data_IF_725885860112
#
_entry.id   IF_725885860112
#
_cell.length_a   1.000
_cell.length_b   1.000
_cell.length_c   1.000
_cell.angle_alpha   90.00
_cell.angle_beta   90.00
_cell.angle_gamma   90.00
#
_symmetry.space_group_name_H-M   'P 1'
#
loop_
_entity.id
_entity.type
_entity.pdbx_description
1 polymer ?
#
# COMPACT_ATOMS: atom_id res chain seq x y z
N UNK A 1 32.86 -6.03 19.53
CA UNK A 1 31.02 -6.85 19.24
C UNK A 1 31.76 -8.11 19.32
N UNK A 2 30.70 -8.88 20.15
CA UNK A 2 30.55 -10.27 20.16
C UNK A 2 30.68 -11.13 18.62
N UNK A 3 30.06 -10.71 17.71
CA UNK A 3 29.85 -10.95 16.69
C UNK A 3 30.31 -10.72 15.28
N UNK A 4 30.67 -10.96 14.85
CA UNK A 4 31.03 -10.53 13.28
C UNK A 4 29.77 -9.82 12.27
N UNK A 5 30.07 -8.69 11.74
CA UNK A 5 28.94 -7.72 11.35
C UNK A 5 29.36 -8.45 9.48
N UNK A 6 28.29 -8.38 8.71
CA UNK A 6 28.59 -8.40 7.43
C UNK A 6 29.32 -7.15 6.52
N UNK A 7 30.62 -7.27 6.18
CA UNK A 7 31.20 -6.17 5.56
C UNK A 7 30.38 -5.48 4.27
N UNK A 8 29.35 -4.19 4.40
CA UNK A 8 28.51 -4.06 3.42
C UNK A 8 29.45 -2.87 1.54
N UNK A 9 31.17 -2.73 2.42
CA UNK A 9 31.74 -2.25 2.00
C UNK A 9 31.86 -2.90 0.67
N UNK A 10 32.08 -4.36 0.77
CA UNK A 10 32.41 -5.22 -0.56
C UNK A 10 30.96 -5.02 -1.49
N UNK A 11 30.20 -4.83 -1.62
CA UNK A 11 29.10 -4.65 -1.89
C UNK A 11 29.35 -4.03 -3.33
N UNK A 12 28.97 -4.62 -4.34
CA UNK A 12 28.73 -3.33 -6.02
C UNK A 12 27.50 -3.61 -6.09
N UNK A 13 27.19 -2.20 -6.72
CA UNK A 13 26.21 -1.80 -7.04
C UNK A 13 26.15 -1.62 -8.38
N UNK A 14 25.44 -1.85 -9.42
CA UNK A 14 25.01 -1.74 -10.93
C UNK A 14 24.14 -0.48 -10.88
N UNK A 15 24.10 -0.05 -12.42
CA UNK A 15 23.55 1.10 -12.78
C UNK A 15 21.93 0.16 -12.78
N UNK A 16 20.98 1.58 -12.42
CA UNK A 16 19.55 1.03 -12.55
C UNK A 16 18.60 1.18 -13.96
N UNK A 17 20.03 1.50 -14.72
CA UNK A 17 19.60 1.82 -16.21
C UNK A 17 19.81 0.06 -17.10
N UNK A 18 20.71 -0.93 -16.19
CA UNK A 18 21.33 -1.95 -16.52
C UNK A 18 20.36 -3.40 -16.21
N UNK A 19 19.29 -2.63 -15.50
CA UNK A 19 17.99 -3.70 -15.01
C UNK A 19 17.36 -4.10 -16.09
N UNK A 20 17.00 -5.24 -16.13
CA UNK A 20 15.30 -5.78 -16.79
C UNK A 20 14.15 -5.14 -15.94
N UNK A 21 13.38 -4.30 -16.64
CA UNK A 21 12.27 -4.11 -15.69
C UNK A 21 11.08 -4.94 -16.18
N UNK A 22 10.45 -5.73 -15.18
CA UNK A 22 9.10 -6.01 -15.28
C UNK A 22 7.88 -5.38 -15.91
N UNK A 23 8.11 -4.42 -14.92
CA UNK A 23 7.08 -3.19 -15.52
C UNK A 23 7.33 -1.59 -16.00
N UNK A 24 6.36 -0.77 -16.93
CA UNK A 24 6.96 0.24 -16.97
C UNK A 24 5.68 0.92 -17.37
N UNK A 25 6.06 2.24 -17.22
CA UNK A 25 4.68 3.43 -17.44
C UNK A 25 3.70 2.89 -18.93
N UNK A 26 4.05 2.18 -19.73
CA UNK A 26 3.46 1.98 -21.15
C UNK A 26 2.37 1.03 -20.52
N UNK A 27 2.51 0.44 -19.15
CA UNK A 27 1.31 -0.41 -18.47
C UNK A 27 -0.10 -0.12 -17.60
N UNK A 28 0.61 1.61 -17.51
CA UNK A 28 -0.19 2.10 -16.19
C UNK A 28 -1.38 2.67 -16.85
N UNK A 29 -2.29 2.03 -16.07
CA UNK A 29 -4.05 2.48 -16.30
C UNK A 29 -3.85 3.82 -16.53
N UNK A 30 -5.17 4.41 -17.18
CA UNK A 30 -5.50 5.32 -17.39
C UNK A 30 -6.78 5.54 -16.94
N UNK A 31 -6.73 7.01 -16.40
CA UNK A 31 -8.61 7.30 -16.05
C UNK A 31 -9.80 7.21 -16.57
N UNK A 32 -9.51 7.17 -17.77
CA UNK A 32 -10.23 7.04 -18.84
C UNK A 32 -10.16 5.80 -19.57
N UNK A 33 -9.58 4.92 -19.25
CA UNK A 33 -9.48 3.44 -19.57
C UNK A 33 -10.85 2.69 -19.33
N UNK A 34 -11.57 2.01 -20.05
CA UNK A 34 -12.58 0.81 -20.10
C UNK A 34 -12.76 0.61 -18.69
N UNK A 35 -13.68 -0.09 -17.48
CA UNK A 35 -13.63 -0.41 -16.52
C UNK A 35 -13.08 -1.88 -16.54
N UNK A 36 -12.41 -2.92 -16.50
CA UNK A 36 -11.82 -4.20 -16.33
C UNK A 36 -13.52 -4.87 -16.28
N UNK A 37 -13.72 -5.50 -16.90
CA UNK A 37 -14.37 -7.18 -16.80
C UNK A 37 -14.18 -8.08 -16.15
N UNK A 38 -14.87 -8.36 -14.93
CA UNK A 38 -15.31 -8.73 -13.66
C UNK A 38 -14.34 -10.19 -14.12
N UNK A 39 -14.67 -11.11 -15.58
CA UNK A 39 -14.45 -12.28 -15.83
C UNK A 39 -13.24 -12.35 -17.07
N UNK A 40 -12.16 -10.79 -16.96
CA UNK A 40 -10.88 -10.96 -17.76
C UNK A 40 -10.11 -11.72 -17.79
N UNK A 41 -10.11 -12.91 -18.41
CA UNK A 41 -9.32 -14.18 -18.28
C UNK A 41 -7.17 -14.02 -18.31
N UNK A 42 -7.42 -12.87 -18.93
CA UNK A 42 -5.95 -11.58 -19.10
C UNK A 42 -5.50 -10.78 -17.49
N UNK A 43 -6.35 -10.62 -16.85
CA UNK A 43 -6.59 -10.10 -15.89
C UNK A 43 -5.81 -10.90 -14.79
N UNK A 44 -6.53 -12.20 -14.69
CA UNK A 44 -6.19 -13.52 -14.32
C UNK A 44 -4.79 -14.21 -14.69
N UNK A 45 -4.36 -13.85 -15.87
CA UNK A 45 -3.23 -14.51 -16.55
C UNK A 45 -1.98 -13.35 -16.45
N UNK A 46 -1.40 -12.52 -15.53
CA UNK A 46 -0.62 -12.14 -15.32
C UNK A 46 0.39 -12.50 -14.55
N UNK A 47 0.76 -13.85 -15.90
CA UNK A 47 1.63 -14.65 -15.48
C UNK A 47 3.41 -14.54 -14.73
N UNK A 48 2.96 -14.60 -14.06
CA UNK A 48 4.41 -14.87 -13.34
C UNK A 48 4.87 -15.91 -13.71
N UNK A 49 5.82 -15.55 -15.34
CA UNK A 49 6.46 -16.55 -15.39
C UNK A 49 7.70 -16.40 -15.40
N UNK A 50 7.89 -16.67 -14.08
CA UNK A 50 8.90 -17.20 -13.44
C UNK A 50 9.56 -18.68 -14.62
N UNK A 51 10.45 -18.58 -15.15
CA UNK A 51 11.18 -19.67 -16.09
C UNK A 51 11.94 -20.37 -14.59
N UNK A 52 10.93 -21.18 -14.05
CA UNK A 52 11.80 -22.19 -12.89
C UNK A 52 11.01 -23.59 -13.33
N UNK A 53 11.67 -24.66 -13.83
CA UNK A 53 11.34 -25.92 -13.72
C UNK A 53 10.90 -25.89 -12.62
N UNK A 54 10.05 -26.56 -12.61
CA UNK A 54 8.93 -27.25 -11.32
C UNK A 54 9.90 -27.92 -9.64
N UNK A 55 9.56 -27.17 -8.85
CA UNK A 55 9.48 -28.01 -7.70
C UNK A 55 8.05 -28.09 -7.43
N UNK A 56 7.44 -29.47 -7.52
CA UNK A 56 5.93 -29.37 -7.55
C UNK A 56 5.42 -29.33 -6.17
N UNK A 57 5.52 -28.58 -5.57
CA UNK A 57 4.32 -27.88 -4.48
C UNK A 57 2.94 -28.49 -5.21
N UNK A 58 2.03 -29.17 -5.03
CA UNK A 58 0.98 -29.60 -4.98
C UNK A 58 -0.03 -28.44 -4.48
N UNK A 59 -0.23 -27.15 -4.61
CA UNK A 59 -1.43 -26.46 -4.24
C UNK A 59 -2.55 -26.51 -5.51
N UNK A 60 -3.44 -27.32 -5.40
CA UNK A 60 -4.77 -27.47 -5.84
C UNK A 60 -5.35 -26.19 -6.67
N UNK A 61 -4.21 -25.52 -7.45
CA UNK A 61 -5.01 -23.94 -7.59
C UNK A 61 -6.28 -23.91 -8.94
N UNK A 62 -6.40 -24.89 -9.45
CA UNK A 62 -6.94 -25.48 -10.43
C UNK A 62 -9.18 -24.88 -10.37
N UNK A 63 -9.18 -25.27 -9.41
CA UNK A 63 -11.12 -25.32 -9.25
C UNK A 63 -11.27 -24.09 -8.61
N UNK A 64 -10.61 -22.79 -8.05
CA UNK A 64 -11.32 -21.57 -7.23
C UNK A 64 -10.93 -20.60 -8.32
N UNK A 65 -11.41 -20.55 -9.61
CA UNK A 65 -11.02 -19.57 -11.02
C UNK A 65 -12.31 -19.17 -11.16
N UNK A 66 -13.33 -19.87 -10.78
CA UNK A 66 -14.91 -19.20 -11.11
C UNK A 66 -15.57 -18.67 -10.12
N UNK A 67 -15.34 -17.23 -9.63
CA UNK A 67 -16.18 -16.85 -8.94
C UNK A 67 -17.94 -16.83 -9.21
N UNK A 68 -18.94 -17.37 -8.92
CA UNK A 68 -20.26 -17.32 -9.22
C UNK A 68 -20.59 -16.30 -9.05
N UNK A 69 -21.52 -15.64 -10.46
CA UNK A 69 -22.09 -14.85 -11.01
C UNK A 69 -22.53 -13.95 -9.38
N UNK A 70 -23.40 -14.74 -8.49
CA UNK A 70 -23.89 -14.20 -7.71
C UNK A 70 -22.73 -13.11 -6.40
N UNK A 71 -21.56 -14.40 -6.23
CA UNK A 71 -20.59 -13.61 -5.45
C UNK A 71 -19.48 -12.46 -5.99
N UNK A 72 -19.62 -12.23 -7.62
CA UNK A 72 -19.41 -10.79 -8.27
C UNK A 72 -20.13 -10.04 -8.10
N UNK A 73 -21.24 -10.14 -8.06
CA UNK A 73 -22.84 -9.10 -7.91
C UNK A 73 -22.49 -8.46 -6.46
N UNK A 74 -22.31 -9.40 -5.40
CA UNK A 74 -22.21 -9.21 -3.86
C UNK A 74 -20.82 -8.35 -3.36
N UNK A 75 -19.85 -8.39 -4.36
CA UNK A 75 -18.39 -7.90 -4.56
C UNK A 75 -18.45 -6.30 -4.82
N UNK A 76 -19.15 -6.10 -6.31
CA UNK A 76 -19.69 -4.84 -6.92
C UNK A 76 -20.24 -4.17 -5.80
N UNK A 77 -21.13 -4.86 -5.14
CA UNK A 77 -22.65 -3.70 -4.26
C UNK A 77 -21.67 -3.12 -3.34
N UNK A 78 -20.80 -4.13 -2.40
CA UNK A 78 -19.33 -3.83 -1.30
C UNK A 78 -18.96 -3.02 -1.93
N UNK A 79 -18.33 -2.46 -3.31
CA UNK A 79 -17.03 -1.86 -3.70
C UNK A 79 -18.04 -0.61 -3.72
N UNK A 80 -19.44 -0.54 -4.09
CA UNK A 80 -20.21 0.80 -4.49
C UNK A 80 -21.09 1.33 -2.66
N UNK A 81 -20.62 0.57 -2.05
CA UNK A 81 -20.84 0.90 -0.24
C UNK A 81 -20.29 1.76 0.20
N UNK A 82 -18.98 0.99 0.01
CA UNK A 82 -17.57 1.68 0.92
C UNK A 82 -17.05 2.78 0.09
N UNK A 83 -17.27 3.02 -1.02
CA UNK A 83 -17.32 4.07 -2.11
C UNK A 83 -18.31 5.86 -2.01
N UNK A 84 -19.55 5.40 -1.60
CA UNK A 84 -20.72 6.14 -0.83
C UNK A 84 -20.15 6.33 0.46
N UNK A 85 -19.56 5.53 1.42
CA UNK A 85 -19.21 6.06 2.57
C UNK A 85 -17.61 6.82 2.64
N UNK A 86 -17.07 6.83 1.32
CA UNK A 86 -15.89 7.60 1.65
C UNK A 86 -16.54 8.62 0.86
N UNK A 87 -17.19 8.98 -0.09
CA UNK A 87 -18.08 10.46 -0.33
C UNK A 87 -18.44 11.08 0.82
N UNK A 88 -19.24 10.28 1.75
CA UNK A 88 -19.72 10.68 3.26
C UNK A 88 -18.80 10.93 4.10
N UNK A 89 -17.78 10.38 4.24
CA UNK A 89 -16.56 10.90 4.93
C UNK A 89 -15.79 12.00 4.44
N UNK A 90 -15.71 12.50 3.12
CA UNK A 90 -15.64 13.19 2.89
C UNK A 90 -16.10 14.77 2.73
N UNK A 91 -17.27 14.73 2.71
CA UNK A 91 -17.95 15.53 3.28
C UNK A 91 -18.46 15.75 4.70
N UNK A 92 -18.23 15.10 5.63
CA UNK A 92 -18.01 15.59 6.67
C UNK A 92 -16.84 15.44 7.57
N UNK A 93 -16.01 15.71 6.70
CA UNK A 93 -14.29 15.97 6.84
C UNK A 93 -13.82 15.22 7.68
N UNK A 94 -13.96 14.24 7.79
CA UNK A 94 -13.32 12.76 8.41
C UNK A 94 -12.42 12.22 7.69
N UNK A 95 -11.56 11.91 8.10
CA UNK A 95 -9.92 11.33 7.35
C UNK A 95 -10.98 9.62 6.58
N UNK A 96 -10.37 10.18 4.74
CA UNK A 96 -9.99 8.85 4.64
C UNK A 96 -8.62 8.26 4.21
N UNK A 97 -8.29 7.41 4.71
CA UNK A 97 -7.21 6.88 5.10
C UNK A 97 -6.93 5.89 3.71
N UNK A 98 -5.72 5.76 2.73
CA UNK A 98 -5.90 4.87 1.69
C UNK A 98 -4.11 3.96 2.23
N UNK A 99 -4.30 3.12 2.97
CA UNK A 99 -3.40 1.98 3.49
C UNK A 99 -3.17 1.08 1.98
N UNK A 100 -1.74 0.54 1.77
CA UNK A 100 -1.70 -0.06 0.65
C UNK A 100 -0.15 -0.90 1.05
N UNK A 101 0.15 -1.82 0.18
CA UNK A 101 1.18 -2.54 -0.19
C UNK A 101 1.64 -1.97 -1.51
N UNK A 102 2.86 -2.85 -2.54
CA UNK A 102 3.21 -2.45 -3.56
C UNK A 102 2.39 -2.87 -4.76
N UNK A 103 1.59 -3.43 -4.51
CA UNK A 103 0.87 -4.11 -5.81
C UNK A 103 0.16 -2.95 -6.59
N UNK A 104 -0.64 -2.21 -6.20
CA UNK A 104 -1.35 -1.33 -6.63
C UNK A 104 -0.02 -0.57 -7.38
N UNK A 105 1.29 0.21 -6.99
CA UNK A 105 1.82 0.83 -7.90
C UNK A 105 2.33 0.21 -8.65
N UNK A 106 2.82 -1.37 -8.61
CA UNK A 106 3.20 -2.69 -9.29
C UNK A 106 2.47 -2.99 -10.72
N UNK A 107 0.62 -2.36 -10.16
CA UNK A 107 0.25 -2.26 -11.03
C UNK A 107 -0.46 -1.74 -12.19
N UNK A 108 -0.15 -0.51 -11.61
CA UNK A 108 -0.05 0.75 -12.56
C UNK A 108 -1.22 1.68 -12.23
N UNK A 109 -1.44 1.39 -11.19
CA UNK A 109 -2.63 2.06 -10.46
C UNK A 109 -2.83 3.33 -10.05
N UNK A 110 -1.77 3.65 -9.77
CA UNK A 110 -1.41 4.94 -9.07
C UNK A 110 -1.79 6.16 -9.12
N UNK A 111 -2.04 6.34 -11.01
CA UNK A 111 -3.07 7.61 -11.24
C UNK A 111 -4.52 7.56 -10.67
N UNK A 112 -4.94 6.10 -9.96
CA UNK A 112 -6.23 6.37 -9.45
C UNK A 112 -6.49 7.01 -8.48
N UNK A 113 -5.14 6.60 -7.51
CA UNK A 113 -5.11 7.38 -6.06
C UNK A 113 -4.76 8.61 -6.14
N UNK A 114 -4.15 9.03 -7.10
CA UNK A 114 -3.19 10.73 -7.48
C UNK A 114 -4.61 11.93 -7.43
N UNK A 115 -5.05 11.34 -8.71
CA UNK A 115 -6.50 11.41 -8.74
C UNK A 115 -7.76 11.50 -7.79
N UNK A 116 -7.72 10.81 -6.89
CA UNK A 116 -8.50 10.97 -5.61
C UNK A 116 -8.18 11.92 -4.70
N UNK A 117 -6.67 11.86 -4.65
CA UNK A 117 -5.84 12.99 -3.82
C UNK A 117 -5.87 14.18 -4.36
N UNK A 118 -6.00 14.78 -5.51
CA UNK A 118 -5.78 16.01 -6.31
C UNK A 118 -7.76 16.24 -5.83
N UNK A 119 -8.36 15.66 -5.75
CA UNK A 119 -9.99 15.66 -5.63
C UNK A 119 -10.20 16.42 -3.86
N UNK A 120 -9.51 16.03 -2.98
CA UNK A 120 -9.84 15.64 -1.58
C UNK A 120 -10.14 14.81 -0.72
N UNK A 121 -10.16 13.92 -1.64
CA UNK A 121 -10.94 12.72 -1.08
C UNK A 121 -10.11 11.88 -0.26
N UNK A 122 -8.81 11.73 -0.55
CA UNK A 122 -8.15 10.63 0.35
C UNK A 122 -7.19 12.08 1.13
N UNK A 123 -7.60 11.34 2.18
CA UNK A 123 -6.95 12.73 3.25
C UNK A 123 -5.70 12.35 3.93
N UNK A 124 -5.48 11.06 3.22
CA UNK A 124 -3.94 10.58 3.71
C UNK A 124 -3.52 8.96 3.42
N UNK A 125 -2.36 8.90 2.68
CA UNK A 125 -1.60 7.86 2.09
C UNK A 125 -0.54 6.77 3.40
N UNK A 126 -1.28 5.25 3.76
CA UNK A 126 -0.12 5.00 4.08
C UNK A 126 0.72 3.55 3.45
N UNK A 127 2.16 3.91 3.28
CA UNK A 127 2.97 2.58 2.59
C UNK A 127 3.72 1.82 3.29
N UNK A 128 4.10 0.59 2.97
CA UNK A 128 5.52 -0.05 3.80
C UNK A 128 6.78 0.18 2.23
N UNK A 129 7.53 0.44 2.87
CA UNK A 129 9.40 0.64 2.29
C UNK A 129 9.34 0.11 0.70
N UNK A 130 8.61 -1.30 0.00
CA UNK A 130 8.44 -1.36 -1.27
C UNK A 130 7.54 -0.31 -1.27
N UNK A 131 6.53 -0.09 -1.12
CA UNK A 131 5.93 1.11 -1.62
C UNK A 131 6.45 2.66 -2.18
N UNK A 132 7.53 2.81 -1.57
CA UNK A 132 8.12 4.06 -1.26
C UNK A 132 9.52 3.92 -2.49
N UNK A 133 9.69 2.46 -2.65
CA UNK A 133 10.88 2.17 -3.37
C UNK A 133 10.34 2.28 -5.37
N UNK A 134 8.98 1.28 -5.46
CA UNK A 134 7.92 1.36 -6.88
C UNK A 134 8.08 2.70 -6.91
N UNK A 135 7.49 3.64 -6.13
CA UNK A 135 6.57 4.95 -6.59
C UNK A 135 7.93 5.84 -6.83
N UNK A 136 9.04 5.84 -6.13
CA UNK A 136 10.79 6.81 -6.37
C UNK A 136 10.78 6.07 -7.99
N UNK A 137 11.47 5.11 -7.92
CA UNK A 137 11.76 4.22 -9.67
C UNK A 137 10.87 4.69 -10.60
N UNK A 138 9.80 4.65 -10.56
CA UNK A 138 9.06 4.76 -11.37
C UNK A 138 9.20 6.54 -11.90
N UNK A 139 9.09 7.10 -10.55
CA UNK A 139 8.94 8.79 -11.16
C UNK A 139 10.70 9.46 -11.43
N UNK A 140 11.62 8.36 -11.27
CA UNK A 140 12.75 8.58 -12.08
C UNK A 140 13.06 7.80 -13.20
N UNK A 141 12.94 6.29 -13.78
CA UNK A 141 13.27 6.75 -15.01
C UNK A 141 11.76 5.94 -15.61
N UNK A 142 10.89 5.78 -15.36
CA UNK A 142 9.01 5.05 -15.57
C UNK A 142 9.19 3.50 -15.51
N UNK A 143 10.15 3.33 -14.68
CA UNK A 143 10.22 1.49 -14.98
C UNK A 143 10.19 1.00 -13.65
N UNK A 144 9.46 -0.49 -13.39
CA UNK A 144 10.14 -0.33 -11.61
C UNK A 144 9.93 -2.13 -11.97
N UNK A 145 9.77 -2.95 -10.76
CA UNK A 145 10.22 -4.14 -10.44
C UNK A 145 11.36 -5.12 -11.69
N UNK A 146 11.82 -5.82 -10.72
CA UNK A 146 12.78 -7.11 -11.53
C UNK A 146 12.57 -8.55 -10.52
N UNK A 147 13.03 -9.14 -11.66
CA UNK A 147 13.27 -10.66 -11.78
C UNK A 147 14.10 -11.23 -10.41
N UNK A 148 12.86 -11.13 -9.56
CA UNK A 148 13.80 -11.83 -7.80
C UNK A 148 14.69 -13.46 -8.32
N UNK A 149 14.36 -14.00 -9.02
CA UNK A 149 14.69 -15.76 -9.79
C UNK A 149 16.18 -15.36 -10.23
N UNK A 150 16.21 -14.17 -11.18
CA UNK A 150 17.18 -13.98 -11.91
C UNK A 150 18.28 -13.02 -10.92
N UNK A 151 17.85 -12.40 -10.39
CA UNK A 151 18.85 -11.63 -10.04
C UNK A 151 19.37 -12.04 -8.67
N UNK A 152 18.87 -12.76 -7.50
CA UNK A 152 18.77 -13.27 -6.64
C UNK A 152 20.34 -14.35 -7.04
N UNK A 153 20.09 -15.20 -7.94
CA UNK A 153 20.72 -16.21 -8.54
C UNK A 153 22.72 -15.51 -8.80
N UNK A 154 22.10 -14.12 -9.54
CA UNK A 154 23.46 -13.29 -9.73
C UNK A 154 24.16 -12.64 -8.57
N UNK A 155 23.68 -12.82 -7.55
CA UNK A 155 24.20 -12.17 -6.42
C UNK A 155 23.84 -10.51 -6.77
N UNK A 156 22.70 -10.00 -7.55
CA UNK A 156 22.19 -8.50 -7.63
C UNK A 156 21.02 -7.94 -7.54
N UNK A 157 20.24 -8.84 -6.84
CA UNK A 157 18.97 -8.68 -6.71
C UNK A 157 18.85 -7.22 -5.50
N UNK A 158 18.41 -5.85 -6.21
CA UNK A 158 18.06 -5.15 -4.95
C UNK A 158 19.52 -4.51 -5.57
N UNK A 159 20.42 -4.76 -5.60
CA UNK A 159 21.45 -3.76 -5.55
C UNK A 159 21.59 -3.14 -6.42
N UNK A 160 21.13 -2.03 -6.80
CA UNK A 160 20.58 -0.92 -7.88
C UNK A 160 21.04 0.37 -7.33
N UNK A 161 22.19 0.96 -7.81
CA UNK A 161 22.71 2.35 -7.77
C UNK A 161 21.88 3.19 -7.32
N UNK A 162 20.67 4.33 -8.12
CA UNK A 162 19.93 5.00 -7.66
C UNK A 162 18.81 4.72 -7.30
N UNK A 163 18.44 3.54 -6.93
CA UNK A 163 17.33 2.94 -5.95
C UNK A 163 18.12 3.01 -4.59
N UNK A 164 19.43 3.21 -4.28
CA UNK A 164 19.87 3.57 -2.98
C UNK A 164 20.46 4.48 -2.37
N UNK A 165 19.66 5.66 -3.40
CA UNK A 165 19.31 7.49 -2.87
C UNK A 165 18.80 7.30 -1.92
N UNK A 166 17.49 6.58 -1.82
CA UNK A 166 16.40 6.65 -0.50
C UNK A 166 16.76 6.67 0.50
N UNK A 167 18.08 5.64 1.26
CA UNK A 167 18.64 5.89 2.07
C UNK A 167 19.67 7.60 2.61
N UNK A 168 20.06 8.00 1.49
CA UNK A 168 20.87 9.01 1.70
C UNK A 168 19.63 10.22 1.79
N UNK A 169 18.64 10.16 1.11
CA UNK A 169 17.23 10.86 1.93
C UNK A 169 16.86 10.74 3.29
N UNK A 170 16.52 9.60 3.29
CA UNK A 170 16.19 9.29 5.39
C UNK A 170 17.29 9.83 6.05
N UNK A 171 18.57 10.15 5.40
CA UNK A 171 19.81 10.80 6.86
C UNK A 171 19.35 12.29 6.68
N UNK A 172 18.79 12.61 5.28
CA UNK A 172 18.69 14.06 5.62
C UNK A 172 17.14 14.54 6.14
N UNK A 173 16.23 13.58 6.01
CA UNK A 173 15.02 13.32 6.89
C UNK A 173 15.20 14.03 8.08
N UNK A 174 15.83 12.51 8.55
CA UNK A 174 15.99 12.37 10.48
C UNK A 174 16.83 13.74 10.88
N UNK A 175 17.66 14.26 9.82
CA UNK A 175 18.32 15.63 10.68
C UNK A 175 17.66 16.34 10.74
N UNK A 176 16.22 16.67 9.50
CA UNK A 176 15.09 17.89 9.42
C UNK A 176 14.43 17.33 10.54
N UNK A 177 13.76 16.60 11.12
CA UNK A 177 12.98 15.93 11.76
C UNK A 177 11.51 15.47 11.03
N UNK A 178 11.63 15.45 9.75
CA UNK A 178 10.24 15.53 8.47
C UNK A 178 10.13 13.57 8.26
N UNK A 179 9.23 13.34 7.64
CA UNK A 179 8.76 11.95 7.52
C UNK A 179 9.78 11.54 6.60
N UNK A 180 9.74 10.25 5.97
CA UNK A 180 10.45 9.49 4.88
C UNK A 180 9.83 9.68 3.77
N UNK A 181 8.39 9.95 4.15
CA UNK A 181 7.36 10.10 3.02
C UNK A 181 7.64 11.33 2.77
N UNK A 182 7.33 12.58 3.47
CA UNK A 182 7.66 14.03 2.94
C UNK A 182 8.72 13.87 2.09
N UNK A 183 9.61 13.85 2.71
CA UNK A 183 11.43 13.92 2.18
C UNK A 183 11.24 13.32 0.97
N UNK A 184 10.91 11.89 0.91
CA UNK A 184 11.21 11.88 -0.88
C UNK A 184 10.44 12.09 -1.59
N UNK A 185 9.00 12.20 -1.28
CA UNK A 185 8.21 13.14 -2.18
C UNK A 185 8.27 14.48 -2.67
N UNK A 186 9.28 15.27 -1.63
CA UNK A 186 9.92 16.90 -1.55
C UNK A 186 11.05 16.35 -2.91
N UNK A 187 12.06 15.22 -2.52
CA UNK A 187 13.35 14.87 -3.36
C UNK A 187 12.58 15.09 -5.05
N UNK A 188 11.55 13.97 -5.24
CA UNK A 188 10.56 13.58 -6.57
C UNK A 188 9.99 15.13 -6.75
N UNK A 189 9.79 16.12 -6.19
CA UNK A 189 8.80 17.16 -6.72
C UNK A 189 9.39 17.80 -6.75
N UNK A 190 11.02 18.77 -6.07
CA UNK A 190 11.57 19.60 -6.37
C UNK A 190 12.83 19.34 -7.78
N UNK A 191 13.56 18.34 -7.57
CA UNK A 191 14.62 18.07 -8.38
C UNK A 191 13.65 17.70 -9.81
N UNK A 192 12.58 17.60 -10.13
CA UNK A 192 11.63 17.71 -11.17
C UNK A 192 11.86 16.63 -11.92
N UNK A 193 12.26 15.05 -11.25
CA UNK A 193 12.10 13.80 -11.83
C UNK A 193 11.13 13.48 -13.27
N UNK A 194 11.05 12.99 -14.06
CA UNK A 194 11.01 12.93 -15.25
C UNK A 194 9.78 12.70 -15.34
N UNK A 195 9.14 11.43 -14.55
CA UNK A 195 7.69 11.17 -14.34
C UNK A 195 7.21 11.61 -12.93
N UNK A 196 7.24 12.47 -12.24
CA UNK A 196 7.41 12.53 -11.19
C UNK A 196 5.18 13.16 -10.73
N UNK A 197 4.74 13.40 -11.99
CA UNK A 197 3.11 13.22 -12.35
C UNK A 197 2.31 12.05 -11.90
N UNK A 198 3.17 10.94 -11.89
CA UNK A 198 2.76 9.50 -11.47
C UNK A 198 2.84 8.63 -10.59
N UNK A 199 3.83 10.02 -9.22
CA UNK A 199 4.16 9.47 -8.17
C UNK A 199 3.07 9.90 -7.05
N UNK A 200 2.83 8.93 -6.26
CA UNK A 200 1.70 9.51 -4.92
C UNK A 200 2.32 10.06 -3.70
N UNK A 201 4.29 9.87 -3.80
CA UNK A 201 5.39 10.38 -2.98
C UNK A 201 5.07 11.60 -3.05
N UNK A 202 5.07 12.31 -4.14
CA UNK A 202 5.54 13.98 -4.74
C UNK A 202 4.51 14.38 -4.77
N UNK A 203 2.91 13.76 -5.26
CA UNK A 203 1.74 14.23 -5.32
C UNK A 203 1.46 14.88 -3.55
N UNK A 204 1.47 13.71 -2.84
CA UNK A 204 1.59 14.46 -1.87
C UNK A 204 2.29 15.04 -0.64
N UNK A 205 3.12 15.08 -1.40
CA UNK A 205 3.93 17.03 -1.49
C UNK A 205 3.10 17.64 -1.65
N UNK A 206 3.15 17.94 -2.67
CA UNK A 206 2.64 18.76 -3.72
C UNK A 206 1.56 20.02 -3.03
N UNK A 207 0.31 18.61 -2.58
CA UNK A 207 -0.82 19.05 -2.11
C UNK A 207 -0.76 19.20 -0.40
N UNK A 208 0.39 18.69 0.31
CA UNK A 208 0.66 18.56 1.71
C UNK A 208 -0.74 17.77 2.26
N UNK A 209 -1.00 16.70 1.89
CA UNK A 209 -1.70 15.08 1.82
C UNK A 209 -0.19 14.33 2.68
N UNK A 210 -0.18 13.94 3.58
CA UNK A 210 0.41 13.19 4.45
C UNK A 210 0.51 11.59 3.71
N UNK A 211 1.76 11.27 3.01
CA UNK A 211 2.11 10.18 2.41
C UNK A 211 2.88 9.06 3.55
N UNK A 212 2.92 8.63 4.22
CA UNK A 212 3.92 7.80 5.12
C UNK A 212 4.18 6.67 4.90
N UNK A 213 5.57 6.14 5.09
CA UNK A 213 6.23 5.18 4.94
C UNK A 213 7.38 4.45 6.11
N UNK A 214 6.24 3.51 6.30
CA UNK A 214 6.34 2.28 7.29
C UNK A 214 7.48 1.24 7.04
N UNK A 215 8.80 1.04 7.29
CA UNK A 215 9.75 0.41 7.25
C UNK A 215 9.97 -0.28 8.05
N UNK A 216 10.09 -1.89 7.64
CA UNK A 216 11.05 -2.77 8.37
C UNK A 216 12.01 -2.78 8.57
N UNK A 217 13.33 -3.15 9.27
CA UNK A 217 14.65 -2.74 8.97
C UNK A 217 15.22 -4.23 8.40
N UNK A 218 16.14 -4.28 7.31
CA UNK A 218 16.13 -5.81 6.81
C UNK A 218 14.88 -6.30 5.84
N UNK A 219 13.87 -5.57 5.55
CA UNK A 219 12.93 -5.79 4.70
C UNK A 219 13.04 -5.81 3.74
N UNK A 220 13.06 -4.64 3.21
CA UNK A 220 13.68 -3.78 2.04
C UNK A 220 14.74 -3.94 0.94
N UNK A 221 14.71 -3.85 -0.27
CA UNK A 221 16.41 -4.01 -0.86
C UNK A 221 16.78 -2.81 -0.58
N UNK A 222 16.59 -1.51 -0.41
CA UNK A 222 17.71 -0.49 -0.37
C UNK A 222 18.53 -0.77 1.38
N UNK A 223 18.10 -1.59 2.28
CA UNK A 223 18.75 -2.12 3.79
C UNK A 223 20.12 -3.13 3.21
N UNK A 224 19.96 -3.58 1.86
CA UNK A 224 21.33 -3.87 1.72
C UNK A 224 22.49 -3.20 1.07
N UNK A 225 22.04 -1.67 1.27
CA UNK A 225 22.51 -1.21 0.39
C UNK A 225 23.73 -0.22 1.44
N UNK A 226 25.55 -0.65 0.70
CA UNK A 226 26.64 0.35 1.69
C UNK A 226 26.17 1.77 2.67
N UNK A 227 25.67 2.95 1.80
CA UNK A 227 24.83 3.92 2.64
C UNK A 227 23.82 3.83 3.46
N UNK A 228 23.31 2.71 3.84
CA UNK A 228 22.36 2.45 4.53
C UNK A 228 22.51 2.92 6.11
N UNK A 229 21.39 3.93 6.63
CA UNK A 229 21.47 4.08 8.17
C UNK A 229 20.35 4.20 8.50
N UNK A 230 20.37 2.79 9.54
CA UNK A 230 19.28 1.87 10.02
C UNK A 230 18.49 3.19 11.24
N UNK A 231 19.81 3.48 11.63
CA UNK A 231 19.33 4.88 12.86
C UNK A 231 18.65 6.29 11.89
N UNK A 232 18.66 6.39 11.04
CA UNK A 232 18.03 7.30 9.90
C UNK A 232 16.80 7.00 9.55
N UNK A 233 16.67 5.79 8.75
CA UNK A 233 15.30 5.37 8.13
C UNK A 233 14.62 5.32 9.19
N UNK A 234 15.15 4.15 10.79
CA UNK A 234 14.06 4.44 11.93
C UNK A 234 13.58 5.84 12.42
N UNK A 235 14.25 6.90 12.66
CA UNK A 235 13.74 8.22 12.76
C UNK A 235 12.94 8.64 12.08
N UNK A 236 13.47 8.34 10.84
CA UNK A 236 12.59 9.12 9.87
C UNK A 236 10.99 8.48 9.41
N UNK A 237 11.23 7.11 9.42
CA UNK A 237 9.30 6.22 10.00
C UNK A 237 9.00 6.38 10.70
N UNK A 238 9.74 6.65 11.62
CA UNK A 238 8.69 7.05 13.45
C UNK A 238 7.84 8.50 13.37
N UNK A 239 8.99 9.16 12.55
CA UNK A 239 8.14 10.55 12.36
C UNK A 239 6.88 10.27 11.52
N UNK A 240 6.68 9.45 10.21
CA UNK A 240 5.94 9.13 9.45
C UNK A 240 4.90 8.34 10.40
N UNK A 241 5.31 7.59 11.28
CA UNK A 241 3.96 6.80 12.23
C UNK A 241 3.81 8.25 13.39
N UNK A 242 4.24 8.43 13.91
CA UNK A 242 3.16 9.57 14.64
C UNK A 242 2.34 10.71 13.22
N UNK A 243 2.78 11.27 12.59
CA UNK A 243 1.98 11.63 11.51
C UNK A 243 0.67 10.82 11.21
N UNK A 244 0.99 9.43 11.01
CA UNK A 244 -0.25 8.47 10.35
C UNK A 244 -1.23 8.52 12.00
N UNK A 245 -0.61 8.30 12.83
CA UNK A 245 -1.32 8.47 14.08
C UNK A 245 -1.97 9.87 14.77
N UNK A 246 -1.73 10.86 13.92
CA UNK A 246 -2.49 12.02 14.02
C UNK A 246 -3.45 11.95 13.29
N UNK A 247 -3.23 11.66 12.03
CA UNK A 247 -4.71 11.39 10.93
C UNK A 247 -5.07 9.80 11.45
N UNK A 248 -4.86 9.10 12.00
CA UNK A 248 -6.25 8.29 12.53
C UNK A 248 -6.93 8.88 13.57
N UNK A 249 -6.57 9.89 14.28
CA UNK A 249 -7.22 10.53 15.54
C UNK A 249 -8.70 11.13 14.72
N UNK A 250 -8.37 11.29 13.33
CA UNK A 250 -9.57 12.32 12.52
C UNK A 250 -10.66 10.91 12.04
N UNK A 251 -10.25 9.64 12.26
CA UNK A 251 -10.72 8.74 11.73
C UNK A 251 -12.55 8.50 12.32
N UNK A 252 -13.16 9.05 13.38
CA UNK A 252 -14.41 9.63 13.48
C UNK A 252 -15.28 9.59 12.20
N UNK A 253 -16.53 8.79 12.03
CA UNK A 253 -17.01 8.71 10.85
C UNK A 253 -16.19 8.71 9.60
N UNK A 254 -14.87 7.96 9.39
CA UNK A 254 -14.39 7.63 8.38
C UNK A 254 -13.93 6.88 7.82
N UNK A 255 -12.65 6.48 6.79
CA UNK A 255 -12.81 5.42 6.41
C UNK A 255 -11.37 5.46 6.40
N UNK A 256 -10.81 3.93 6.41
CA UNK A 256 -9.44 3.53 6.57
C UNK A 256 -9.87 2.38 5.67
N UNK A 257 -8.73 2.58 4.12
CA UNK A 257 -8.83 0.90 3.30
C UNK A 257 -7.00 0.20 3.52
N UNK A 258 -7.51 -0.58 3.10
CA UNK A 258 -6.27 -1.66 3.32
C UNK A 258 -6.14 -2.40 1.69
N UNK A 259 -5.13 -1.95 0.93
CA UNK A 259 -5.14 -2.80 -0.33
C UNK A 259 -4.04 -3.50 -0.34
N UNK A 260 -4.08 -4.59 -0.21
CA UNK A 260 -2.93 -5.39 -0.75
C UNK A 260 -1.60 -5.29 0.73
N UNK A 261 -1.64 -5.06 1.79
CA UNK A 261 -0.93 -4.92 2.99
C UNK A 261 -1.02 -5.65 3.80
N UNK A 262 -0.92 -6.76 3.93
CA UNK A 262 -0.75 -7.76 4.82
C UNK A 262 -0.72 -7.90 5.99
N UNK A 263 0.91 -7.52 6.51
CA UNK A 263 1.25 -7.60 7.48
C UNK A 263 1.65 -6.18 8.21
N UNK A 264 2.23 -5.02 7.50
CA UNK A 264 2.72 -3.67 7.73
C UNK A 264 1.04 -3.05 8.17
N UNK A 265 0.65 -2.63 7.29
CA UNK A 265 -0.67 -1.56 7.44
C UNK A 265 -1.32 -2.30 8.93
N UNK A 266 -2.23 -3.82 9.29
CA UNK A 266 -2.84 -4.25 10.34
C UNK A 266 -1.91 -3.88 11.49
N UNK A 267 -0.36 -3.84 11.39
CA UNK A 267 0.44 -3.99 12.34
C UNK A 267 0.23 -2.16 12.71
N UNK A 268 0.70 -1.65 11.89
CA UNK A 268 0.78 -0.71 12.20
C UNK A 268 -0.43 0.73 12.60
N UNK A 269 -1.99 0.46 11.73
CA UNK A 269 -2.66 1.12 11.97
C UNK A 269 -3.84 0.68 13.86
N UNK A 270 -2.93 -0.81 13.87
CA UNK A 270 -3.29 -0.92 15.45
C UNK A 270 -2.96 0.04 16.67
N UNK A 271 -1.44 0.05 16.19
CA UNK A 271 -1.50 0.76 17.37
C UNK A 271 -1.20 2.65 17.56
N UNK A 272 -1.40 3.08 15.52
CA UNK A 272 -1.65 4.28 15.67
C UNK A 272 -3.14 4.32 16.39
N UNK A 273 -4.44 3.60 16.09
CA UNK A 273 -5.50 3.43 16.60
C UNK A 273 -5.94 3.37 18.22
N UNK A 274 -5.23 2.72 18.87
CA UNK A 274 -5.06 2.83 20.28
C UNK A 274 -4.15 3.52 21.34
N UNK A 275 -2.91 4.39 20.31
CA UNK A 275 -2.61 5.47 20.60
C UNK A 275 -3.55 6.91 20.84
N UNK A 276 -4.11 6.85 19.20
CA UNK A 276 -5.27 7.97 18.60
C UNK A 276 -6.74 7.78 19.62
N UNK A 277 -7.26 6.22 20.42
CA UNK A 277 -8.61 5.61 21.29
C UNK A 277 -7.99 6.53 23.02
N UNK A 278 -6.62 6.19 23.28
CA UNK A 278 -5.99 6.78 24.27
C UNK A 278 -6.17 8.25 24.89
N UNK A 279 -6.10 8.85 23.68
CA UNK A 279 -5.90 10.29 23.74
C UNK A 279 -7.63 10.79 23.92
N UNK A 280 -8.63 9.91 22.64
CA UNK A 280 -9.78 10.30 22.85
C UNK A 280 -10.75 9.50 23.93
N UNK A 281 -10.54 9.12 24.55
CA UNK A 281 -11.16 8.35 25.63
C UNK A 281 -10.65 9.65 27.34
N UNK A 282 -9.52 9.96 27.16
CA UNK A 282 -9.28 11.05 28.05
C UNK A 282 -10.27 12.38 27.98
N UNK A 283 -10.71 12.66 26.43
CA UNK A 283 -10.76 13.65 26.55
C UNK A 283 -12.22 13.66 26.11
N UNK A 284 -13.19 12.25 26.57
CA UNK A 284 -14.09 12.20 26.68
C UNK A 284 -15.17 12.26 25.01
N UNK A 285 -14.18 12.24 24.26
CA UNK A 285 -14.49 12.02 22.52
C UNK A 285 -14.46 10.36 22.14
N UNK A 286 -15.79 10.16 21.43
CA UNK A 286 -15.75 8.83 20.30
C UNK A 286 -14.26 8.63 19.39
N UNK A 287 -14.43 7.09 18.59
CA UNK A 287 -13.40 7.01 17.97
C UNK A 287 -13.68 5.72 17.73
N UNK A 288 -15.03 5.17 17.48
CA UNK A 288 -15.37 3.99 17.19
C UNK A 288 -16.42 3.91 16.21
N UNK A 289 -16.91 5.13 15.43
CA UNK A 289 -17.94 4.62 14.67
C UNK A 289 -17.17 5.69 13.38
N UNK A 290 -15.97 4.51 12.60
CA UNK A 290 -15.82 4.36 11.43
C UNK A 290 -15.95 3.12 10.32
N UNK A 291 -15.57 3.51 9.22
CA UNK A 291 -15.65 2.68 8.18
C UNK A 291 -13.97 1.61 7.47
N UNK A 292 -13.82 0.24 8.03
CA UNK A 292 -12.64 -0.29 7.55
C UNK A 292 -13.26 -1.13 6.12
N UNK A 293 -12.19 -1.19 5.08
CA UNK A 293 -12.49 -1.97 3.91
C UNK A 293 -10.82 -2.54 3.71
N UNK A 294 -10.92 -3.82 3.46
CA UNK A 294 -9.80 -4.43 3.00
C UNK A 294 -9.59 -5.05 1.31
N UNK A 295 -9.19 -5.06 1.04
CA UNK A 295 -9.17 -5.64 -0.96
C UNK A 295 -7.90 -6.61 -0.52
N UNK A 296 -8.02 -7.31 -0.63
CA UNK A 296 -6.63 -8.88 -1.49
C UNK A 296 -7.43 -10.22 -2.14
N UNK A 297 -6.78 -11.02 -2.18
CA UNK A 297 -7.29 -12.18 -2.80
C UNK A 297 -7.46 -13.22 -1.91
N UNK A 298 -7.22 -13.38 -0.66
CA UNK A 298 -7.48 -14.37 0.12
C UNK A 298 -9.20 -14.79 -0.09
N UNK A 299 -9.50 -16.27 0.63
CA UNK A 299 -10.60 -16.45 0.73
C UNK A 299 -10.55 -16.67 1.85
N UNK A 300 -11.65 -15.98 3.20
CA UNK A 300 -12.06 -15.95 4.11
C UNK A 300 -13.24 -16.42 4.75
N UNK A 301 -13.74 -16.97 3.68
CA UNK A 301 -15.30 -17.52 3.95
C UNK A 301 -16.07 -16.43 4.12
N UNK A 302 -17.42 -17.19 4.56
CA UNK A 302 -18.64 -16.28 4.48
C UNK A 302 -18.96 -15.68 5.73
N UNK A 303 -18.51 -15.77 6.85
CA UNK A 303 -18.50 -15.28 8.01
C UNK A 303 -17.09 -14.77 8.74
N UNK A 304 -17.20 -13.27 7.80
CA UNK A 304 -16.15 -11.85 8.50
C UNK A 304 -16.68 -11.30 9.33
N UNK A 305 -17.32 -11.23 10.43
CA UNK A 305 -17.68 -10.64 11.90
C UNK A 305 -17.42 -11.26 13.28
N UNK A 306 -16.82 -12.47 13.03
CA UNK A 306 -16.13 -13.25 14.17
C UNK A 306 -14.69 -13.33 14.21
N UNK A 307 -13.58 -13.27 15.40
CA UNK A 307 -12.71 -13.37 15.01
C UNK A 307 -12.76 -15.05 14.64
N UNK A 308 -11.52 -15.28 13.58
CA UNK A 308 -11.38 -16.65 13.38
C UNK A 308 -10.56 -17.74 14.76
N UNK A 309 -10.84 -19.10 14.61
CA UNK A 309 -10.22 -19.63 15.91
C UNK A 309 -8.40 -19.98 15.35
N UNK A 310 -8.09 -20.29 16.56
CA UNK A 310 -6.79 -20.34 16.41
C UNK A 310 -5.99 -21.41 15.49
N UNK A 311 -7.25 -22.63 15.48
CA UNK A 311 -6.77 -23.49 14.44
C UNK A 311 -6.94 -23.47 13.08
N UNK A 312 -7.35 -22.29 12.58
CA UNK A 312 -8.26 -21.88 11.84
C UNK A 312 -6.97 -21.35 10.74
N UNK A 313 -6.64 -21.14 9.50
CA UNK A 313 -5.10 -20.84 8.53
C UNK A 313 -5.91 -18.77 8.83
N UNK A 314 -7.05 -18.47 8.47
CA UNK A 314 -7.55 -17.08 8.54
C UNK A 314 -7.21 -16.10 9.66
N UNK A 315 -7.13 -16.89 11.24
CA UNK A 315 -6.53 -16.67 12.34
C UNK A 315 -5.00 -15.72 12.05
N UNK A 316 -4.78 -16.42 11.06
CA UNK A 316 -2.68 -15.75 11.40
C UNK A 316 -3.25 -14.56 9.82
N UNK A 317 -4.50 -14.22 8.76
CA UNK A 317 -4.19 -13.32 7.91
C UNK A 317 -4.15 -11.66 8.70
N UNK A 318 -3.66 -11.06 9.34
CA UNK A 318 -3.59 -10.16 10.03
C UNK A 318 -4.75 -8.75 9.93
N UNK A 319 -4.94 -8.49 8.23
CA UNK A 319 -6.04 -7.73 7.96
C UNK A 319 -7.39 -8.37 8.46
N UNK A 320 -7.89 -9.51 7.91
CA UNK A 320 -8.89 -10.24 9.15
C UNK A 320 -9.62 -10.10 10.22
N UNK A 321 -8.57 -10.31 11.14
CA UNK A 321 -8.32 -10.06 12.62
C UNK A 321 -8.71 -9.09 13.33
N UNK A 322 -7.36 -8.10 12.69
CA UNK A 322 -7.09 -6.65 12.96
C UNK A 322 -8.03 -5.89 12.91
N UNK A 323 -8.17 -5.58 11.37
CA UNK A 323 -9.01 -4.49 10.57
C UNK A 323 -10.52 -4.75 10.26
N UNK A 324 -11.01 -6.16 9.98
CA UNK A 324 -11.98 -6.42 9.92
C UNK A 324 -13.19 -6.83 11.28
N UNK A 325 -12.07 -7.49 12.05
CA UNK A 325 -13.07 -8.08 13.25
C UNK A 325 -12.42 -6.78 14.57
N UNK A 326 -11.77 -6.38 14.78
CA UNK A 326 -11.27 -6.07 16.67
C UNK A 326 -10.86 -4.48 16.56
N UNK A 327 -10.79 -4.26 15.65
CA UNK A 327 -11.39 -2.72 15.70
C UNK A 327 -12.80 -1.74 15.41
N UNK A 328 -13.65 -2.23 15.09
CA UNK A 328 -14.45 -2.18 14.70
C UNK A 328 -15.51 -2.53 15.84
N UNK A 329 -15.52 -3.45 16.60
CA UNK A 329 -16.34 -4.04 17.48
C UNK A 329 -17.43 -3.15 18.08
N UNK A 330 -16.62 -1.74 18.26
CA UNK A 330 -17.25 -0.88 19.14
C UNK A 330 -18.35 -0.02 18.95
N UNK A 331 -18.78 -0.45 17.44
CA UNK A 331 -19.63 0.47 16.68
C UNK A 331 -19.16 0.85 14.96
N UNK A 332 -18.22 0.51 15.01
CA UNK A 332 -17.56 0.44 13.57
C UNK A 332 -18.21 -0.39 12.21
N UNK A 333 -18.03 -0.42 10.97
CA UNK A 333 -18.16 -1.05 10.14
C UNK A 333 -16.60 -1.74 9.55
N UNK A 334 -17.26 -3.03 8.78
CA UNK A 334 -15.95 -3.39 8.07
C UNK A 334 -16.46 -3.95 6.75
N UNK A 335 -15.96 -4.16 5.38
CA UNK A 335 -15.96 -4.74 4.27
C UNK A 335 -14.94 -5.59 3.91
N UNK A 336 -15.05 -6.54 3.31
CA UNK A 336 -14.10 -7.70 2.29
C UNK A 336 -14.26 -7.59 0.93
N UNK A 337 -13.63 -7.01 -0.02
CA UNK A 337 -13.60 -7.49 -1.27
C UNK A 337 -12.59 -8.02 -1.65
N UNK A 338 -12.60 -9.73 -2.41
CA UNK A 338 -11.60 -10.53 -2.35
C UNK A 338 -11.83 -9.92 -4.33
N UNK A 339 -11.00 -9.33 -4.71
CA UNK A 339 -10.44 -9.17 -6.03
C UNK A 339 -8.96 -8.73 -6.65
N UNK A 340 -8.66 -9.35 -7.99
CA UNK A 340 -7.49 -8.09 -8.43
C UNK A 340 -7.42 -6.64 -8.22
N UNK A 341 -6.94 -5.81 -8.09
CA UNK A 341 -6.75 -4.86 -7.74
C UNK A 341 -6.66 -4.12 -9.06
N UNK A 342 -6.48 -4.60 -10.01
CA UNK A 342 -6.72 -3.84 -11.14
C UNK A 342 -8.22 -4.13 -11.84
N UNK A 343 -8.97 -5.09 -10.62
CA UNK A 343 -10.16 -4.61 -10.91
C UNK A 343 -11.36 -4.00 -10.17
N UNK A 344 -10.43 -3.94 -8.76
CA UNK A 344 -11.18 -3.60 -7.58
C UNK A 344 -10.86 -1.95 -7.52
N UNK A 345 -9.57 -1.56 -7.58
CA UNK A 345 -9.14 0.05 -7.76
C UNK A 345 -10.20 0.96 -9.15
N UNK A 346 -10.18 0.49 -10.09
CA UNK A 346 -10.64 1.65 -10.97
C UNK A 346 -12.11 1.16 -10.90
N UNK A 347 -12.86 0.41 -10.38
CA UNK A 347 -14.32 0.03 -10.28
C UNK A 347 -14.53 1.47 -8.56
N UNK A 348 -13.67 1.38 -7.70
CA UNK A 348 -13.99 1.87 -7.13
C UNK A 348 -14.02 3.69 -7.03
N UNK A 349 -12.56 3.68 -7.94
CA UNK A 349 -12.61 4.96 -8.29
C UNK A 349 -13.64 5.65 -9.04
N UNK A 350 -13.94 4.96 -9.91
CA UNK A 350 -15.79 4.87 -11.05
C UNK A 350 -16.93 5.47 -9.67
N UNK A 351 -17.16 4.01 -8.77
CA UNK A 351 -18.23 4.31 -7.94
C UNK A 351 -18.27 5.73 -6.72
N UNK A 352 -17.10 6.41 -6.55
CA UNK A 352 -16.50 7.19 -6.03
C UNK A 352 -16.82 8.78 -6.89
N UNK A 353 -16.59 8.64 -8.26
CA UNK A 353 -17.04 9.48 -9.13
C UNK A 353 -18.71 9.69 -8.92
N UNK A 354 -19.54 8.77 -9.93
CA UNK A 354 -20.73 8.39 -9.63
C UNK A 354 -20.84 9.26 -8.06
N UNK A 355 -20.89 9.20 -7.39
CA UNK A 355 -21.35 9.16 -5.84
C UNK A 355 -21.26 10.80 -5.73
N UNK A 356 -19.96 11.15 -5.94
CA UNK A 356 -19.54 13.15 -5.86
C UNK A 356 -20.81 13.71 -6.99
N UNK A 357 -21.30 13.05 -7.94
CA UNK A 357 -22.45 13.27 -8.92
C UNK A 357 -23.65 13.49 -8.36
N UNK A 358 -23.92 12.34 -7.77
CA UNK A 358 -25.47 12.18 -7.40
C UNK A 358 -25.69 12.82 -6.02
N UNK A 359 -25.96 14.18 -6.61
CA UNK A 359 -26.94 15.54 -5.47
C UNK A 359 -27.98 15.08 -4.84
#
# INVERSE_FOLDING_TARGET
>A
MPYPLFDRSRLRLKPLAERVHDYTLAQFARLDDPLPAHDNPDLAADKFQSTTRQVSIHCNRSEDRNLSATTIKGEIETCLEVARRMVAAHRAESAVIWMMGAHVIKNGLSRYVIDLMERGIVSAVAFNGACCIHDFEVAAIGATTESVARYIREGQFGLWRETGRINDIAVVAAKEGIGLGEAVGRVIWEEAFPHREVSILATGYRLHIPVTVHVSLGYDIIHEHPNCDGAALGAASYTDFLVFAQEVTRLEGGVLLSMGTAIMGPEVYLKALAMARNVAYQEGRPLNHFTTAVFDLQDLGDDLHREASKTEAAYYFRPYKTILVRTVQDGGQSFYIRADHKVTVPRLYHHILNELRAR
#
